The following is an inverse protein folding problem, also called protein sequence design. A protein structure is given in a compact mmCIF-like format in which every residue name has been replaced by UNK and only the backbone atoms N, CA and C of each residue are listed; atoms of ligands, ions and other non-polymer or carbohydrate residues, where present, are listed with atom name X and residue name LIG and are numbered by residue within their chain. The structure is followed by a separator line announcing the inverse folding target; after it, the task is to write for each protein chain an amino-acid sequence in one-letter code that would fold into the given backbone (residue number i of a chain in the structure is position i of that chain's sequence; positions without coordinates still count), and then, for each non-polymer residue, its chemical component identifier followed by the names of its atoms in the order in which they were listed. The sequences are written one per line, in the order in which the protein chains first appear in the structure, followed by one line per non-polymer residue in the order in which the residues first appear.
data_IF_227652753735
#
_entry.id   IF_227652753735
#
_cell.length_a   1.000
_cell.length_b   1.000
_cell.length_c   1.000
_cell.angle_alpha   90.00
_cell.angle_beta   90.00
_cell.angle_gamma   90.00
#
_symmetry.space_group_name_H-M   'P 1'
#
loop_
_entity.id
_entity.type
_entity.pdbx_description
1 polymer ?
#
# COMPACT_ATOMS: atom_id res chain seq x y z
N UNK A 1 27.62 0.53 -8.32
CA UNK A 1 26.54 -0.11 -7.20
C UNK A 1 26.30 -0.93 -7.97
N UNK A 2 26.25 -2.07 -7.27
CA UNK A 2 25.50 -3.43 -7.83
C UNK A 2 23.98 -3.84 -7.66
N UNK A 3 23.49 -3.86 -9.08
CA UNK A 3 22.40 -3.56 -8.88
C UNK A 3 21.71 -5.54 -8.33
N UNK A 4 21.23 -5.41 -7.11
CA UNK A 4 20.98 -6.54 -6.46
C UNK A 4 19.70 -6.98 -6.31
N UNK A 5 19.24 -7.89 -7.78
CA UNK A 5 18.14 -8.96 -7.99
C UNK A 5 18.50 -10.15 -7.01
N UNK A 6 18.26 -9.97 -5.66
CA UNK A 6 18.10 -11.03 -4.83
C UNK A 6 17.34 -12.67 -5.27
N UNK A 7 17.53 -13.11 -5.67
CA UNK A 7 16.95 -14.34 -5.90
C UNK A 7 17.63 -15.38 -4.67
N UNK A 8 16.90 -15.56 -4.05
CA UNK A 8 17.43 -16.64 -2.38
C UNK A 8 17.25 -17.49 -3.17
N UNK A 9 18.20 -18.48 -4.11
CA UNK A 9 18.86 -20.01 -3.99
C UNK A 9 17.13 -20.70 -5.05
N UNK A 10 17.63 -20.29 -6.32
CA UNK A 10 16.89 -21.15 -7.06
C UNK A 10 18.08 -21.36 -8.20
N UNK A 11 18.34 -22.92 -7.61
CA UNK A 11 19.02 -23.17 -8.79
C UNK A 11 18.19 -24.18 -9.87
N UNK A 12 17.72 -23.41 -11.18
CA UNK A 12 17.12 -24.59 -12.19
C UNK A 12 17.38 -25.08 -12.48
N UNK A 13 17.43 -26.10 -11.58
CA UNK A 13 17.85 -27.99 -12.51
C UNK A 13 16.28 -28.20 -13.01
N UNK A 14 16.09 -28.70 -14.59
CA UNK A 14 14.98 -29.85 -15.00
C UNK A 14 14.08 -28.27 -15.68
N UNK A 15 14.43 -28.95 -16.94
CA UNK A 15 13.97 -28.70 -18.37
C UNK A 15 12.64 -28.97 -18.01
N UNK A 16 11.47 -28.52 -18.03
CA UNK A 16 10.14 -28.83 -18.27
C UNK A 16 9.57 -27.68 -18.95
N UNK A 17 8.71 -28.58 -20.45
CA UNK A 17 8.27 -27.21 -21.14
C UNK A 17 7.41 -26.22 -20.64
N UNK A 18 7.86 -24.74 -20.37
CA UNK A 18 6.94 -23.93 -20.30
C UNK A 18 6.96 -24.03 -21.70
N UNK A 19 6.10 -24.45 -22.66
CA UNK A 19 5.43 -24.10 -23.96
C UNK A 19 4.18 -23.65 -24.11
N UNK A 20 3.58 -22.57 -23.79
CA UNK A 20 2.34 -22.31 -24.23
C UNK A 20 1.55 -20.98 -24.02
N UNK A 21 2.07 -19.79 -22.96
CA UNK A 21 1.52 -19.08 -22.59
C UNK A 21 1.87 -17.35 -23.04
N UNK A 22 2.68 -17.51 -23.57
CA UNK A 22 3.61 -16.02 -23.33
C UNK A 22 4.04 -15.24 -25.25
N UNK A 23 3.05 -15.32 -25.54
CA UNK A 23 3.39 -14.23 -26.75
C UNK A 23 2.97 -13.00 -26.49
N UNK A 24 3.87 -11.95 -25.26
CA UNK A 24 4.11 -11.01 -24.97
C UNK A 24 5.13 -10.35 -25.62
N UNK A 25 5.36 -9.36 -26.48
CA UNK A 25 6.77 -9.10 -27.04
C UNK A 25 7.39 -8.66 -26.79
N UNK A 26 7.22 -8.07 -25.47
CA UNK A 26 8.26 -7.33 -24.73
C UNK A 26 7.95 -6.74 -23.21
N UNK A 27 8.62 -7.68 -22.14
CA UNK A 27 8.12 -7.79 -20.93
C UNK A 27 7.61 -6.19 -20.39
N UNK A 28 8.06 -5.31 -21.09
CA UNK A 28 7.81 -3.69 -20.41
C UNK A 28 6.98 -2.64 -21.79
N UNK A 29 6.34 -3.33 -22.48
CA UNK A 29 5.66 -3.01 -23.73
C UNK A 29 4.71 -1.86 -23.36
N UNK A 30 4.25 -1.84 -21.94
CA UNK A 30 3.00 -1.15 -21.58
C UNK A 30 3.79 -0.10 -20.31
N UNK A 31 5.11 -0.21 -20.45
CA UNK A 31 5.72 0.85 -19.68
C UNK A 31 5.82 2.30 -20.73
N UNK A 32 5.57 3.51 -20.06
CA UNK A 32 5.21 4.85 -20.55
C UNK A 32 6.34 5.78 -20.29
N UNK A 33 7.05 5.62 -18.96
CA UNK A 33 7.95 6.39 -17.85
C UNK A 33 9.21 5.59 -18.84
N UNK A 34 10.01 6.16 -19.29
CA UNK A 34 11.12 5.70 -20.24
C UNK A 34 12.50 6.62 -19.40
N UNK A 35 12.31 7.55 -18.57
CA UNK A 35 13.51 8.19 -17.69
C UNK A 35 12.78 9.39 -16.74
N UNK A 36 13.26 9.59 -15.88
CA UNK A 36 12.64 10.12 -14.63
C UNK A 36 12.37 11.51 -15.24
N UNK A 37 12.47 12.10 -16.04
CA UNK A 37 11.92 13.33 -16.82
C UNK A 37 10.27 13.19 -16.81
N UNK A 38 9.84 11.67 -17.59
CA UNK A 38 8.62 11.62 -18.14
C UNK A 38 7.62 11.23 -16.90
N UNK A 39 8.60 11.40 -15.59
CA UNK A 39 7.40 11.06 -14.03
C UNK A 39 6.32 12.31 -14.07
N UNK A 40 7.02 13.20 -13.96
CA UNK A 40 5.97 14.35 -13.70
C UNK A 40 4.72 14.51 -14.56
N UNK A 41 5.01 14.50 -16.18
CA UNK A 41 3.52 14.66 -16.80
C UNK A 41 2.37 13.37 -16.50
N UNK A 42 3.27 11.94 -16.25
CA UNK A 42 2.21 10.77 -15.53
C UNK A 42 1.98 10.51 -14.64
N UNK A 43 2.28 11.39 -13.30
CA UNK A 43 1.94 11.66 -12.01
C UNK A 43 0.75 12.88 -12.39
N UNK A 44 0.46 14.23 -13.33
CA UNK A 44 0.25 14.54 -13.43
C UNK A 44 -0.94 14.18 -13.83
N UNK A 45 -1.01 13.29 -15.31
CA UNK A 45 -2.28 11.73 -15.59
C UNK A 45 -3.08 11.46 -14.69
N UNK A 46 -1.82 11.03 -13.96
CA UNK A 46 -3.04 9.78 -12.59
C UNK A 46 -3.36 10.78 -11.43
N UNK A 47 -3.09 11.96 -10.99
CA UNK A 47 -3.28 12.62 -10.07
C UNK A 47 -5.25 13.62 -10.68
N UNK A 48 -5.20 13.38 -12.26
CA UNK A 48 -6.24 14.69 -13.43
C UNK A 48 -7.32 13.26 -13.41
N UNK A 49 -6.65 12.42 -13.49
CA UNK A 49 -8.08 10.96 -13.32
C UNK A 49 -8.44 10.76 -12.01
N UNK A 50 -7.58 10.55 -10.74
CA UNK A 50 -8.07 10.38 -9.17
C UNK A 50 -8.79 11.50 -9.03
N UNK A 51 -8.55 12.65 -9.21
CA UNK A 51 -9.06 13.46 -8.68
C UNK A 51 -9.84 14.61 -9.43
N UNK A 52 -9.95 14.73 -10.75
CA UNK A 52 -10.00 15.91 -11.65
C UNK A 52 -9.99 17.15 -12.09
N UNK A 53 -8.34 16.74 -11.64
CA UNK A 53 -7.65 18.01 -11.99
C UNK A 53 -5.93 17.58 -12.14
N UNK A 54 -5.23 18.63 -12.37
CA UNK A 54 -4.24 18.87 -12.56
C UNK A 54 -3.06 18.37 -11.84
N UNK A 55 -3.41 18.77 -10.22
CA UNK A 55 -2.60 18.74 -9.46
C UNK A 55 -3.73 18.11 -8.10
N UNK A 56 -2.86 17.17 -7.06
CA UNK A 56 -3.57 16.08 -6.09
C UNK A 56 -4.03 17.65 -5.29
N UNK A 57 -4.82 17.46 -4.72
CA UNK A 57 -5.23 18.76 -3.55
C UNK A 57 -4.60 18.66 -2.62
N UNK A 58 -4.19 19.72 -1.91
CA UNK A 58 -3.45 19.54 -0.57
C UNK A 58 -4.51 18.29 0.00
N UNK A 59 -3.48 17.01 0.17
CA UNK A 59 -5.01 16.37 0.99
C UNK A 59 -5.70 16.82 1.72
N UNK A 60 -7.19 16.17 1.95
CA UNK A 60 -7.94 17.21 3.08
C UNK A 60 -7.51 16.96 4.24
N UNK A 61 -7.51 18.08 4.69
CA UNK A 61 -7.01 17.78 6.16
C UNK A 61 -8.20 16.61 7.03
N UNK A 62 -8.34 16.17 8.22
CA UNK A 62 -9.36 15.19 9.04
C UNK A 62 -10.88 16.17 9.33
N UNK A 63 -11.48 15.93 9.07
CA UNK A 63 -12.78 16.34 9.29
C UNK A 63 -13.05 16.64 10.98
N UNK A 64 -12.74 15.69 11.40
CA UNK A 64 -12.97 15.56 12.88
C UNK A 64 -11.34 14.53 13.26
N UNK A 65 -11.18 15.33 14.45
CA UNK A 65 -10.13 14.59 15.41
C UNK A 65 -10.64 14.37 16.13
N UNK A 66 -10.86 12.90 17.15
CA UNK A 66 -11.11 12.54 18.33
C UNK A 66 -9.73 11.41 19.05
N UNK A 67 -9.52 11.45 20.17
CA UNK A 67 -9.12 10.92 21.14
C UNK A 67 -8.99 9.20 20.57
N UNK A 68 -7.83 8.67 20.47
CA UNK A 68 -7.80 7.19 20.27
C UNK A 68 -8.54 6.39 20.73
N UNK A 69 -8.72 6.54 21.99
CA UNK A 69 -9.39 5.56 23.12
C UNK A 69 -10.80 6.09 23.10
N UNK A 70 -11.32 6.94 22.43
CA UNK A 70 -12.95 7.37 22.49
C UNK A 70 -13.81 6.21 21.63
N UNK A 71 -12.85 5.28 21.02
CA UNK A 71 -14.47 4.02 20.22
C UNK A 71 -13.83 2.82 20.90
N UNK A 72 -12.76 2.59 21.23
CA UNK A 72 -12.44 0.92 21.89
C UNK A 72 -10.70 0.95 22.33
N UNK A 73 -10.74 1.97 23.15
CA UNK A 73 -9.63 2.61 23.67
C UNK A 73 -8.81 1.40 24.46
N UNK A 74 -8.64 0.20 24.97
CA UNK A 74 -8.45 -0.17 25.86
C UNK A 74 -7.22 -1.29 24.53
N UNK A 75 -7.74 -1.61 23.09
CA UNK A 75 -6.87 -1.95 22.36
C UNK A 75 -6.11 -1.76 21.74
N UNK A 76 -6.02 -0.53 21.59
CA UNK A 76 -4.91 0.18 20.58
C UNK A 76 -3.15 -0.05 21.44
N UNK A 77 -2.82 -0.52 23.16
CA UNK A 77 -2.02 -0.43 23.53
C UNK A 77 -1.44 -1.80 23.21
N UNK A 78 -2.43 -2.81 23.65
CA UNK A 78 -2.73 -4.23 23.49
C UNK A 78 -1.90 -4.65 22.17
N UNK A 79 -2.67 -4.21 20.75
CA UNK A 79 -2.65 -4.46 19.84
C UNK A 79 -0.88 -4.00 19.40
N UNK A 80 -0.59 -2.70 19.52
CA UNK A 80 0.88 -2.06 19.55
C UNK A 80 2.53 -3.06 20.11
N UNK A 81 1.30 -3.49 21.17
CA UNK A 81 2.01 -4.16 21.91
C UNK A 81 3.29 -2.59 23.33
N UNK A 82 2.34 -1.33 22.93
CA UNK A 82 3.27 -0.30 23.37
C UNK A 82 2.01 0.70 23.75
N UNK A 83 2.44 1.66 24.55
CA UNK A 83 1.06 2.35 25.00
C UNK A 83 2.16 3.96 24.08
N UNK A 84 0.84 4.11 23.44
CA UNK A 84 1.38 5.46 22.51
C UNK A 84 1.80 7.21 23.25
N UNK A 85 2.67 7.60 23.34
CA UNK A 85 2.22 8.69 23.79
C UNK A 85 0.76 9.74 23.41
N UNK A 86 0.71 10.00 22.58
CA UNK A 86 -0.81 10.24 22.18
C UNK A 86 -1.24 9.54 20.64
N UNK A 87 -2.79 9.34 20.87
CA UNK A 87 -3.38 8.56 19.68
C UNK A 87 -4.63 9.13 19.68
N UNK A 88 -4.81 9.00 17.93
CA UNK A 88 -6.06 10.10 17.54
C UNK A 88 -6.56 9.30 16.56
N UNK A 89 -7.57 9.82 16.36
CA UNK A 89 -8.55 9.22 15.08
C UNK A 89 -8.79 10.53 13.87
N UNK A 90 -8.46 10.25 13.03
CA UNK A 90 -8.29 11.02 11.99
C UNK A 90 -9.74 10.40 11.06
N UNK A 91 -10.49 11.48 11.01
CA UNK A 91 -12.17 10.95 10.23
C UNK A 91 -12.16 12.47 9.06
N UNK A 92 -12.01 11.54 7.89
CA UNK A 92 -12.08 11.76 6.86
C UNK A 92 -14.06 11.83 6.00
N UNK A 93 -13.57 12.92 5.47
CA UNK A 93 -15.37 12.73 4.99
C UNK A 93 -15.13 12.95 3.28
N UNK A 94 -15.36 11.91 2.77
CA UNK A 94 -14.88 11.38 1.15
C UNK A 94 -15.92 11.74 0.13
N UNK A 95 -17.21 12.53 0.96
CA UNK A 95 -18.54 12.92 0.08
C UNK A 95 -19.54 11.67 0.29
N UNK A 96 -20.27 11.61 -0.63
CA UNK A 96 -21.58 10.93 -0.59
C UNK A 96 -22.01 9.86 0.42
N UNK A 97 -21.93 10.70 1.58
CA UNK A 97 -21.62 9.77 2.87
C UNK A 97 -20.87 8.82 3.28
N UNK A 98 -19.82 8.90 2.38
CA UNK A 98 -19.22 7.82 2.60
C UNK A 98 -17.63 9.05 3.35
N UNK A 99 -17.16 7.84 4.78
CA UNK A 99 -16.36 8.46 5.53
C UNK A 99 -15.16 7.26 5.40
N UNK A 100 -14.24 7.85 5.71
CA UNK A 100 -12.67 6.82 6.71
C UNK A 100 -12.02 8.04 7.87
N UNK A 101 -11.12 6.55 8.67
CA UNK A 101 -10.88 6.88 9.77
C UNK A 101 -9.53 6.25 9.41
N UNK A 102 -8.56 6.79 10.01
CA UNK A 102 -6.93 6.47 9.94
C UNK A 102 -6.55 6.17 11.34
N UNK A 103 -6.14 5.54 12.39
CA UNK A 103 -5.38 5.95 13.39
C UNK A 103 -4.26 6.65 13.53
N UNK A 104 -4.15 7.41 14.13
CA UNK A 104 -2.35 7.92 14.34
C UNK A 104 -1.97 7.81 15.85
N UNK A 105 -1.05 7.04 16.02
CA UNK A 105 -0.23 7.29 17.16
C UNK A 105 1.30 7.55 17.28
N UNK A 106 1.62 8.51 18.63
CA UNK A 106 2.31 8.93 18.32
C UNK A 106 3.65 8.60 19.60
N UNK A 107 5.01 8.71 19.11
CA UNK A 107 5.76 7.78 20.02
C UNK A 107 7.26 9.02 20.30
N UNK A 108 7.34 8.55 22.40
CA UNK A 108 8.21 9.80 22.63
C UNK A 108 9.69 9.68 21.61
N UNK A 109 10.32 10.75 21.23
CA UNK A 109 11.10 10.80 20.36
C UNK A 109 11.20 9.95 18.60
N UNK A 110 10.15 9.99 18.38
CA UNK A 110 9.89 9.76 16.76
C UNK A 110 10.90 10.40 16.07
N UNK A 111 11.46 9.50 15.52
CA UNK A 111 12.23 10.44 13.84
C UNK A 111 11.41 9.62 12.16
N UNK A 112 10.64 9.00 12.46
CA UNK A 112 10.43 8.41 11.22
C UNK A 112 8.75 8.36 11.66
N UNK A 113 7.97 8.15 10.38
CA UNK A 113 6.29 7.91 10.29
C UNK A 113 6.35 6.86 9.26
N UNK A 114 5.57 6.20 9.19
CA UNK A 114 5.30 4.93 9.24
C UNK A 114 3.81 4.26 9.00
N UNK A 115 3.40 4.62 7.59
CA UNK A 115 1.65 4.48 7.35
C UNK A 115 2.17 2.95 6.71
N UNK A 116 1.33 2.23 7.43
CA UNK A 116 0.65 1.03 7.64
C UNK A 116 -0.75 0.77 6.91
N UNK A 117 -0.84 0.14 5.41
CA UNK A 117 -1.93 -0.15 5.14
C UNK A 117 -2.51 -1.61 5.11
N UNK A 118 -3.54 -1.57 5.55
CA UNK A 118 -4.13 -2.68 5.68
C UNK A 118 -4.66 -3.65 4.26
N UNK A 119 -4.73 -4.54 4.35
CA UNK A 119 -5.47 -5.48 2.89
C UNK A 119 -7.44 -5.70 2.84
N UNK A 120 -7.56 -6.54 1.67
CA UNK A 120 -9.14 -6.39 2.08
C UNK A 120 -9.59 -7.74 3.36
N UNK A 121 -10.94 -7.22 3.72
CA UNK A 121 -10.97 -7.86 4.73
C UNK A 121 -10.34 -7.89 6.05
N UNK A 122 -9.61 -6.90 6.30
CA UNK A 122 -8.39 -6.81 7.40
C UNK A 122 -8.46 -5.37 8.13
N UNK A 123 -8.35 -5.25 9.28
CA UNK A 123 -8.30 -3.96 9.96
C UNK A 123 -7.51 -4.27 11.39
N UNK A 124 -7.25 -3.49 11.87
CA UNK A 124 -5.97 -3.35 13.11
C UNK A 124 -6.67 -3.45 14.27
N UNK A 125 -8.16 -2.90 14.91
CA UNK A 125 -8.61 -3.39 15.66
C UNK A 125 -10.01 -3.99 16.01
N UNK A 126 -10.17 -4.89 16.94
CA UNK A 126 -11.17 -5.78 17.24
C UNK A 126 -12.49 -5.17 17.54
N UNK A 127 -12.90 -4.00 16.49
CA UNK A 127 -14.34 -3.48 16.99
C UNK A 127 -15.35 -4.44 17.51
N UNK A 128 -16.08 -3.96 18.15
CA UNK A 128 -16.90 -5.41 19.13
C UNK A 128 -18.09 -5.09 18.03
N UNK A 129 -18.38 -4.81 17.14
CA UNK A 129 -19.31 -6.03 16.32
C UNK A 129 -18.52 -7.31 15.42
N UNK A 130 -17.31 -7.21 15.41
CA UNK A 130 -16.96 -8.46 14.27
C UNK A 130 -15.45 -8.47 15.94
N UNK A 131 -15.92 -9.39 16.73
CA UNK A 131 -15.19 -9.43 17.74
C UNK A 131 -13.95 -11.06 17.57
N UNK A 132 -14.30 -10.88 16.17
CA UNK A 132 -12.88 -11.34 15.55
C UNK A 132 -12.29 -10.78 14.16
N UNK A 133 -10.87 -10.16 13.86
CA UNK A 133 -10.79 -9.82 12.70
C UNK A 133 -11.00 -10.99 11.57
N UNK A 134 -11.72 -10.68 10.62
CA UNK A 134 -12.19 -11.61 9.77
C UNK A 134 -11.14 -12.55 8.81
N UNK A 135 -10.21 -11.79 8.61
CA UNK A 135 -8.98 -12.57 8.92
C UNK A 135 -7.84 -12.00 9.75
N UNK A 136 -7.19 -12.53 10.46
CA UNK A 136 -5.85 -12.39 11.19
C UNK A 136 -4.62 -12.14 10.09
N UNK A 137 -3.79 -11.93 9.98
CA UNK A 137 -2.84 -11.85 9.31
C UNK A 137 -1.47 -11.61 10.61
N UNK A 138 -1.08 -12.45 11.07
CA UNK A 138 -0.42 -12.67 12.34
C UNK A 138 1.32 -11.84 11.51
N UNK A 139 1.76 -12.00 10.55
CA UNK A 139 2.71 -11.33 10.12
C UNK A 139 2.93 -10.12 10.01
N UNK A 140 1.77 -9.17 9.33
CA UNK A 140 1.09 -7.73 9.63
C UNK A 140 1.13 -7.50 11.17
N UNK A 141 0.58 -7.81 11.82
CA UNK A 141 0.35 -7.43 13.28
C UNK A 141 1.45 -7.67 14.02
N UNK A 142 2.47 -8.68 13.58
CA UNK A 142 4.23 -8.21 14.39
C UNK A 142 4.72 -7.69 14.04
N UNK A 143 4.61 -6.98 12.16
CA UNK A 143 5.13 -6.39 12.04
C UNK A 143 4.81 -4.81 12.44
N UNK A 144 3.49 -4.26 12.52
CA UNK A 144 3.18 -3.39 13.26
C UNK A 144 3.85 -2.97 14.91
N UNK A 145 4.02 -4.06 15.85
CA UNK A 145 4.38 -4.35 16.71
C UNK A 145 5.87 -4.05 17.11
N UNK A 146 6.93 -4.38 15.66
CA UNK A 146 8.10 -4.10 15.82
C UNK A 146 8.62 -2.87 15.10
N UNK A 147 7.40 -2.11 14.56
CA UNK A 147 7.35 -0.72 13.71
C UNK A 147 7.29 -0.11 15.25
N UNK A 148 6.20 -0.67 16.05
CA UNK A 148 6.19 0.61 17.23
C UNK A 148 6.69 0.27 18.15
N UNK A 149 7.92 -0.25 18.08
CA UNK A 149 8.91 -1.09 19.35
C UNK A 149 9.91 0.13 18.56
N UNK A 150 9.87 0.55 17.38
CA UNK A 150 11.14 1.63 17.37
C UNK A 150 10.82 3.20 17.61
N UNK A 151 11.62 4.11 17.07
CA UNK A 151 11.66 5.69 17.33
C UNK A 151 10.55 5.95 16.01
N UNK A 152 9.13 5.29 15.73
CA UNK A 152 8.65 5.75 14.77
C UNK A 152 7.15 6.12 14.98
N UNK A 153 6.23 7.16 14.60
CA UNK A 153 4.89 7.10 14.73
C UNK A 153 4.57 6.45 13.79
N UNK A 154 3.17 6.03 13.83
CA UNK A 154 1.85 5.12 13.08
C UNK A 154 0.83 5.75 12.81
N UNK A 155 0.29 5.86 11.12
CA UNK A 155 -0.54 6.07 10.87
C UNK A 155 -0.93 4.48 10.13
N UNK A 156 -2.43 4.20 11.02
CA UNK A 156 -3.26 2.73 10.59
C UNK A 156 -4.09 3.01 10.03
N UNK A 157 -4.07 2.52 8.70
CA UNK A 157 -5.22 2.46 7.84
C UNK A 157 -5.71 1.89 7.01
N UNK A 158 -6.77 1.94 6.72
CA UNK A 158 -7.70 0.26 6.27
C UNK A 158 -8.32 0.83 4.73
N UNK A 159 -8.52 -0.17 3.88
CA UNK A 159 -8.98 0.33 2.34
C UNK A 159 -10.93 0.74 2.56
N UNK A 160 -11.18 1.43 1.79
CA UNK A 160 -12.71 1.65 1.91
C UNK A 160 -13.40 0.76 2.45
N UNK A 161 -14.61 1.55 3.14
CA UNK A 161 -15.72 -0.09 3.78
C UNK A 161 -14.58 -0.89 4.34
N UNK A 162 -13.93 -1.40 4.48
CA UNK A 162 -13.14 -2.54 5.38
C UNK A 162 -12.89 -1.90 6.29
N UNK A 163 -12.13 -3.24 7.22
CA UNK A 163 -12.05 -2.86 8.98
C UNK A 163 -12.66 -1.50 9.45
N UNK A 164 -11.69 -0.96 9.59
CA UNK A 164 -12.26 0.36 10.80
C UNK A 164 -13.07 1.20 10.38
N UNK A 165 -12.92 1.19 8.75
CA UNK A 165 -13.99 2.14 7.56
C UNK A 165 -15.21 1.74 7.57
N UNK A 166 -15.38 0.30 7.77
CA UNK A 166 -16.52 -0.17 7.90
C UNK A 166 -17.18 -0.29 8.83
N UNK A 167 -16.63 0.11 10.08
CA UNK A 167 -17.05 0.67 11.05
C UNK A 167 -17.77 2.15 11.09
N UNK A 168 -17.49 2.85 10.57
CA UNK A 168 -17.80 4.32 10.41
C UNK A 168 -18.81 4.71 9.15
N UNK A 169 -19.16 3.76 8.55
CA UNK A 169 -19.79 3.67 7.23
C UNK A 169 -21.30 2.85 7.66
N UNK A 170 -21.46 2.74 8.47
CA UNK A 170 -22.54 1.59 9.02
C UNK A 170 -24.45 2.69 8.31
N UNK A 171 -23.78 4.12 8.93
CA UNK A 171 -25.32 4.64 8.30
C UNK A 171 -25.39 5.38 7.12
N UNK A 172 -24.18 5.07 5.97
CA UNK A 172 -23.81 5.11 4.56
C UNK A 172 -25.21 5.07 3.86
N UNK A 173 -25.74 3.81 3.91
CA UNK A 173 -27.03 3.60 3.07
C UNK A 173 -25.98 2.43 2.37
N UNK A 174 -24.84 2.48 2.28
CA UNK A 174 -24.10 0.96 1.94
C UNK A 174 -24.31 -0.15 2.39
N UNK A 175 -24.69 -1.51 1.82
CA UNK A 175 -24.49 -2.35 1.90
C UNK A 175 -23.25 -3.23 2.30
N UNK A 176 -22.69 -3.32 3.29
CA UNK A 176 -21.55 -3.44 3.76
C UNK A 176 -21.57 -4.99 4.00
N UNK A 177 -22.24 -5.82 3.56
CA UNK A 177 -22.39 -7.44 3.53
C UNK A 177 -22.04 -7.74 2.13
N UNK A 178 -22.14 -6.99 0.95
CA UNK A 178 -21.85 -6.84 -0.45
C UNK A 178 -20.59 -7.53 -0.37
N UNK A 179 -20.62 -8.67 -1.11
CA UNK A 179 -19.15 -9.37 -1.34
C UNK A 179 -18.39 -8.52 -2.44
N UNK A 180 -18.74 -7.15 -3.72
CA UNK A 180 -17.74 -6.66 -4.23
C UNK A 180 -18.05 -4.81 -3.85
N UNK A 181 -17.66 -4.80 -2.41
CA UNK A 181 -17.75 -3.61 -2.21
C UNK A 181 -16.88 -2.58 -2.69
N UNK A 182 -15.76 -3.00 -3.15
CA UNK A 182 -14.99 -1.80 -3.96
C UNK A 182 -15.47 -1.41 -5.99
N UNK A 183 -16.12 -2.43 -6.04
CA UNK A 183 -16.75 -2.75 -7.46
C UNK A 183 -18.12 -1.19 -7.08
N UNK A 184 -18.82 -1.49 -5.80
CA UNK A 184 -19.71 -0.65 -5.46
C UNK A 184 -19.18 1.06 -5.61
N UNK A 185 -18.27 1.17 -4.54
CA UNK A 185 -17.56 2.18 -5.19
C UNK A 185 -17.86 2.79 -6.49
N UNK A 186 -16.82 2.16 -7.24
CA UNK A 186 -16.70 2.50 -9.25
C UNK A 186 -18.27 2.66 -9.34
N UNK A 187 -19.43 1.87 -9.62
CA UNK A 187 -20.18 1.82 -9.96
C UNK A 187 -21.46 2.78 -9.75
N UNK A 188 -21.33 3.16 -7.88
CA UNK A 188 -22.75 3.53 -7.89
C UNK A 188 -22.42 4.93 -6.88
N UNK A 189 -21.31 4.84 -6.62
CA UNK A 189 -20.54 5.64 -5.51
C UNK A 189 -19.47 6.57 -6.02
N UNK A 190 -19.44 7.13 -7.22
CA UNK A 190 -18.55 8.05 -7.79
C UNK A 190 -18.88 9.28 -7.29
N UNK A 191 -16.88 9.89 -7.23
CA UNK A 191 -17.07 11.01 -6.94
C UNK A 191 -18.09 11.98 -7.49
N UNK A 192 -17.89 13.50 -7.43
CA UNK A 192 -18.67 14.39 -8.00
C UNK A 192 -17.42 14.66 -9.45
N UNK A 193 -16.27 14.41 -9.04
CA UNK A 193 -15.21 14.50 -9.94
C UNK A 193 -13.99 13.46 -9.50
N UNK A 194 -13.38 13.45 -10.98
CA UNK A 194 -12.51 11.93 -10.76
C UNK A 194 -12.66 10.77 -10.56
N UNK A 195 -12.13 9.84 -9.91
CA UNK A 195 -12.70 8.51 -10.03
C UNK A 195 -12.20 7.95 -8.34
N UNK A 196 -13.33 7.12 -8.29
CA UNK A 196 -13.72 6.65 -6.54
C UNK A 196 -12.55 5.73 -6.01
N UNK A 197 -11.33 5.72 -6.81
CA UNK A 197 -9.83 5.67 -6.40
C UNK A 197 -9.34 6.39 -5.39
N UNK A 198 -9.62 7.66 -5.53
CA UNK A 198 -9.71 8.78 -4.45
C UNK A 198 -9.95 7.88 -3.37
N UNK A 199 -10.81 7.57 -2.68
CA UNK A 199 -11.27 7.13 -1.36
C UNK A 199 -10.13 6.23 -0.73
N UNK A 200 -9.21 5.51 -1.74
CA UNK A 200 -8.58 4.50 -1.26
C UNK A 200 -7.08 5.63 -0.69
N UNK A 201 -6.69 6.60 -1.34
CA UNK A 201 -5.63 7.19 -1.01
C UNK A 201 -5.79 8.40 -0.12
N UNK A 202 -7.08 9.18 -0.25
CA UNK A 202 -7.26 10.10 0.12
C UNK A 202 -6.76 10.38 1.50
N UNK A 203 -7.51 9.45 2.80
CA UNK A 203 -7.36 9.50 4.04
C UNK A 203 -5.85 9.16 4.72
N UNK A 204 -4.88 8.22 3.97
CA UNK A 204 -3.68 8.26 4.09
C UNK A 204 -2.62 9.41 3.72
N UNK A 205 -3.45 10.08 2.43
CA UNK A 205 -2.26 11.14 2.28
C UNK A 205 -3.04 12.42 2.92
N UNK A 206 -4.35 12.61 3.49
CA UNK A 206 -4.61 13.47 4.84
C UNK A 206 -3.88 13.36 5.57
N UNK A 207 -3.63 12.02 6.75
CA UNK A 207 -3.10 12.10 7.78
C UNK A 207 -1.36 12.27 7.36
N UNK A 208 -0.54 11.64 6.73
CA UNK A 208 0.45 12.16 6.08
C UNK A 208 0.77 13.72 6.46
N UNK A 209 -0.16 14.31 6.22
CA UNK A 209 -0.08 15.94 5.73
C UNK A 209 -0.55 16.86 6.94
N UNK A 210 -1.36 15.69 8.21
CA UNK A 210 -1.98 16.08 9.11
C UNK A 210 -0.48 15.66 10.29
N UNK A 211 -0.21 15.10 10.25
CA UNK A 211 1.28 14.58 10.89
C UNK A 211 2.35 15.10 10.64
N UNK A 212 2.63 15.35 9.40
CA UNK A 212 4.27 16.57 9.20
C UNK A 212 3.92 18.25 9.36
N UNK A 213 2.56 18.34 10.02
CA UNK A 213 2.15 19.69 10.41
C UNK A 213 2.35 19.57 11.81
N UNK A 214 2.37 18.72 12.88
CA UNK A 214 3.02 18.60 14.02
C UNK A 214 4.16 18.40 14.29
N UNK A 215 4.74 17.29 12.85
CA UNK A 215 6.10 17.20 13.23
C UNK A 215 6.90 16.94 12.21
N UNK A 216 8.18 17.06 12.73
CA UNK A 216 9.29 17.00 11.30
C UNK A 216 9.96 15.91 11.61
N UNK A 217 9.47 14.83 10.28
CA UNK A 217 9.88 13.27 10.01
C UNK A 217 10.88 13.19 9.64
N UNK A 218 12.41 12.84 10.08
CA UNK A 218 13.63 12.71 8.96
C UNK A 218 13.56 11.53 7.92
N UNK A 219 12.29 10.67 7.87
CA UNK A 219 11.92 9.11 6.60
C UNK A 219 10.24 9.39 7.42
N UNK A 220 9.43 9.28 5.93
CA UNK A 220 8.30 9.07 5.86
C UNK A 220 8.28 7.49 4.80
N UNK A 221 8.06 6.56 5.91
CA UNK A 221 7.56 5.44 4.72
C UNK A 221 6.27 4.77 4.74
N UNK A 222 5.83 3.82 3.90
CA UNK A 222 4.71 3.21 3.52
C UNK A 222 4.84 1.74 3.50
N UNK A 223 3.91 0.93 4.30
CA UNK A 223 4.36 -0.58 4.26
C UNK A 223 2.72 -1.45 4.16
N UNK A 224 2.63 -2.14 3.17
CA UNK A 224 1.12 -2.91 3.11
C UNK A 224 1.18 -3.82 2.71
N UNK A 225 0.40 -4.99 3.07
CA UNK A 225 -0.10 -6.02 2.85
C UNK A 225 -1.11 -6.45 1.60
N UNK A 226 -1.07 -7.07 0.42
CA UNK A 226 -2.16 -7.56 -0.49
C UNK A 226 -2.92 -5.97 -0.78
N UNK A 227 -4.18 -6.01 -0.66
CA UNK A 227 -4.77 -5.03 -1.12
C UNK A 227 -4.17 -2.99 -0.57
N UNK A 228 -3.73 -3.50 0.92
CA UNK A 228 -2.57 -2.84 1.77
C UNK A 228 -1.33 -2.37 0.50
N UNK A 229 -0.94 -3.17 0.47
CA UNK A 229 0.10 -3.42 -0.85
C UNK A 229 -0.18 -2.30 -1.89
N UNK A 230 -1.10 -3.08 -2.31
CA UNK A 230 -1.93 -2.13 -3.69
C UNK A 230 -1.63 -0.48 -3.19
N UNK A 231 -2.61 -0.15 -2.34
CA UNK A 231 -2.51 0.73 -1.63
C UNK A 231 -0.94 1.78 -1.48
N UNK A 232 -0.29 1.01 -0.45
CA UNK A 232 1.61 1.67 -0.93
C UNK A 232 2.21 1.79 -2.25
N UNK A 233 1.97 0.80 -3.18
CA UNK A 233 2.20 1.47 -4.71
C UNK A 233 1.90 2.65 -4.91
N UNK A 234 0.59 2.47 -4.99
CA UNK A 234 -0.14 4.29 -5.34
C UNK A 234 0.24 5.51 -4.51
N UNK A 235 0.49 5.27 -2.87
CA UNK A 235 0.63 5.98 -2.54
C UNK A 235 1.84 6.63 -2.78
N UNK A 236 3.34 5.28 -3.02
CA UNK A 236 4.65 6.03 -3.23
C UNK A 236 4.15 6.50 -4.74
N UNK A 237 3.84 6.22 -5.89
CA UNK A 237 3.48 6.85 -7.17
C UNK A 237 3.26 8.48 -7.17
N UNK A 238 2.09 8.69 -6.00
CA UNK A 238 0.99 9.94 -6.05
C UNK A 238 1.85 10.96 -4.66
N UNK A 239 2.97 10.48 -3.94
CA UNK A 239 2.98 11.18 -3.03
C UNK A 239 4.57 11.29 -2.46
N UNK A 240 5.72 12.17 -3.01
CA UNK A 240 6.85 12.30 -3.32
C UNK A 240 7.51 12.20 -1.61
N UNK A 241 6.51 12.41 -0.64
CA UNK A 241 7.67 12.55 0.83
C UNK A 241 7.74 11.16 0.86
N UNK A 242 6.82 9.78 0.57
CA UNK A 242 7.27 9.20 1.30
C UNK A 242 8.52 8.57 0.48
N UNK A 243 9.82 8.23 1.58
CA UNK A 243 10.90 8.27 1.03
C UNK A 243 11.29 6.40 1.14
N UNK A 244 10.59 5.66 1.78
CA UNK A 244 10.28 4.20 1.66
C UNK A 244 8.77 4.00 1.11
N UNK A 245 9.33 2.83 0.52
CA UNK A 245 7.74 1.98 -0.05
C UNK A 245 8.12 0.68 0.01
N UNK A 246 6.99 -0.06 1.03
CA UNK A 246 6.98 -1.55 0.79
C UNK A 246 5.78 -1.91 0.87
N UNK A 247 5.82 -2.77 -0.76
CA UNK A 247 4.50 -3.54 -0.87
C UNK A 247 4.95 -4.82 -0.76
N UNK A 248 4.13 -5.49 -0.39
CA UNK A 248 4.03 -7.32 -0.54
C UNK A 248 2.64 -7.56 -1.14
N UNK A 249 2.89 -8.36 -1.83
CA UNK A 249 1.96 -8.89 -2.51
C UNK A 249 0.76 -8.20 -3.01
N UNK A 250 1.25 -6.91 -3.47
CA UNK A 250 -0.08 -6.27 -3.38
C UNK A 250 -0.16 -5.47 -4.80
N UNK A 251 0.18 -5.71 -6.05
CA UNK A 251 0.28 -5.53 -7.81
C UNK A 251 1.39 -6.29 -8.39
N UNK A 252 0.89 -6.57 -9.66
CA UNK A 252 1.09 -7.16 -10.73
C UNK A 252 1.12 -6.55 -11.93
N UNK A 253 1.65 -6.24 -12.92
CA UNK A 253 1.48 -5.15 -14.05
C UNK A 253 0.36 -6.05 -14.66
N UNK A 254 -1.01 -5.39 -15.08
CA UNK A 254 -1.99 -6.66 -15.72
C UNK A 254 -1.94 -7.63 -16.30
N UNK A 255 -0.90 -7.30 -17.72
CA UNK A 255 -0.80 -8.73 -18.34
C UNK A 255 -0.15 -9.54 -17.81
N UNK A 256 0.41 -9.85 -16.88
CA UNK A 256 0.96 -10.61 -15.96
C UNK A 256 0.27 -11.56 -15.19
N UNK A 257 -1.25 -10.62 -15.11
CA UNK A 257 -1.68 -11.30 -13.79
C UNK A 257 -2.35 -12.45 -14.07
N UNK A 258 -2.30 -13.84 -13.15
CA UNK A 258 -3.58 -14.82 -13.70
C UNK A 258 -4.56 -14.71 -13.26
N UNK A 259 -5.16 -14.11 -12.21
CA UNK A 259 -5.95 -14.20 -11.53
C UNK A 259 -6.36 -12.80 -11.63
N UNK A 260 -8.18 -12.91 -11.35
CA UNK A 260 -8.93 -11.59 -11.80
C UNK A 260 -8.53 -10.67 -10.38
N UNK A 261 -8.59 -9.34 -11.49
CA UNK A 261 -7.94 -8.38 -10.67
C UNK A 261 -9.27 -7.72 -9.86
N UNK A 262 -9.33 -6.92 -8.49
CA UNK A 262 -10.27 -6.37 -8.31
C UNK A 262 -10.43 -4.93 -8.61
N UNK A 263 -11.71 -4.25 -8.79
CA UNK A 263 -11.46 -3.51 -9.68
C UNK A 263 -11.11 -1.86 -9.19
N UNK A 264 -10.75 -1.70 -8.17
CA UNK A 264 -9.34 -0.84 -8.14
C UNK A 264 -7.79 -1.08 -8.70
N UNK A 265 -8.00 -2.19 -8.88
CA UNK A 265 -6.55 -2.64 -9.71
C UNK A 265 -6.83 -2.51 -10.66
N UNK A 266 -7.78 -2.61 -11.95
CA UNK A 266 -7.92 -1.82 -13.13
C UNK A 266 -8.58 -0.80 -13.71
N UNK A 267 -8.87 -0.36 -12.59
CA UNK A 267 -9.40 1.23 -13.19
C UNK A 267 -8.23 2.52 -13.18
N UNK A 268 -6.81 1.64 -13.00
CA UNK A 268 -5.98 2.74 -13.25
C UNK A 268 -5.52 2.88 -14.60
N UNK A 269 -5.65 4.36 -15.08
CA UNK A 269 -4.90 4.83 -16.30
C UNK A 269 -3.90 4.53 -16.88
N UNK A 270 -2.63 4.04 -15.96
CA UNK A 270 -0.90 3.58 -16.08
C UNK A 270 -1.24 2.46 -16.02
N UNK A 271 -0.11 1.80 -16.55
CA UNK A 271 0.50 -0.12 -15.91
C UNK A 271 1.10 0.14 -14.51
N UNK A 272 1.41 -0.58 -14.23
CA UNK A 272 2.37 -0.98 -12.93
C UNK A 272 3.71 -0.32 -12.81
N UNK A 273 4.32 -1.14 -14.67
CA UNK A 273 5.40 -0.27 -14.83
C UNK A 273 5.74 0.89 -14.27
N UNK A 274 4.78 1.88 -14.51
CA UNK A 274 4.87 2.96 -14.60
C UNK A 274 5.37 3.60 -13.40
N UNK A 275 3.62 3.61 -12.62
CA UNK A 275 3.94 3.19 -10.86
C UNK A 275 5.12 3.15 -10.25
N UNK A 276 5.18 1.98 -10.68
CA UNK A 276 6.37 1.59 -9.56
C UNK A 276 7.83 2.53 -10.68
N UNK A 277 7.85 2.89 -11.70
CA UNK A 277 9.23 3.94 -11.74
C UNK A 277 8.47 5.42 -10.90
N UNK A 278 7.41 5.62 -11.05
CA UNK A 278 7.01 7.01 -10.21
C UNK A 278 7.15 6.84 -8.49
N UNK A 279 7.82 5.56 -8.13
CA UNK A 279 8.44 5.88 -6.46
C UNK A 279 9.64 5.92 -6.71
N UNK A 280 10.31 5.49 -7.77
CA UNK A 280 11.78 5.91 -7.35
C UNK A 280 12.65 7.24 -8.21
N UNK A 281 11.31 7.99 -8.30
CA UNK A 281 11.86 9.43 -9.47
C UNK A 281 13.29 10.52 -8.80
N UNK A 282 13.29 10.29 -7.34
CA UNK A 282 14.22 11.39 -6.82
C UNK A 282 15.04 10.23 -6.11
N UNK A 283 16.34 10.65 -5.74
CA UNK A 283 17.11 10.39 -5.40
C UNK A 283 16.75 10.35 -3.64
N UNK A 284 17.30 8.94 -2.96
CA UNK A 284 16.82 9.01 -1.19
C UNK A 284 15.34 8.46 -1.30
N UNK A 285 14.77 8.44 -2.66
CA UNK A 285 13.46 7.15 -2.61
C UNK A 285 13.43 5.74 -3.02
N UNK A 286 13.15 5.15 -2.45
CA UNK A 286 13.05 3.39 -2.33
C UNK A 286 11.79 2.73 -2.90
N UNK A 287 11.35 1.71 -3.51
CA UNK A 287 10.38 1.30 -3.79
C UNK A 287 11.31 -0.40 -3.57
N UNK A 288 10.44 -1.24 -2.76
CA UNK A 288 10.52 -2.33 -2.61
C UNK A 288 9.50 -3.29 -2.71
N UNK A 289 9.25 -4.46 -3.51
CA UNK A 289 7.81 -5.04 -3.93
C UNK A 289 8.44 -6.56 -3.59
N UNK A 290 7.72 -7.43 -2.96
CA UNK A 290 7.64 -8.11 -2.34
C UNK A 290 6.38 -9.48 -2.64
N UNK A 291 7.66 -10.38 -2.92
CA UNK A 291 6.19 -11.54 -2.79
C UNK A 291 6.43 -12.89 -2.55
N UNK A 292 5.51 -13.95 -2.34
CA UNK A 292 5.81 -15.14 -2.28
C UNK A 292 5.86 -15.96 -3.36
N UNK A 293 7.27 -16.95 -3.50
CA UNK A 293 6.93 -18.23 -4.09
C UNK A 293 5.99 -18.80 -4.26
N UNK A 294 5.19 -19.18 -3.26
CA UNK A 294 4.11 -20.38 -2.82
C UNK A 294 2.79 -19.02 -2.37
N UNK A 295 2.66 -17.96 -3.09
CA UNK A 295 1.56 -17.90 -2.38
C UNK A 295 0.18 -18.33 -2.99
N UNK A 296 -0.50 -18.55 -1.96
CA UNK A 296 -1.70 -19.67 -2.91
C UNK A 296 -2.89 -18.68 -3.10
N UNK A 297 -2.71 -17.05 -3.42
CA UNK A 297 -4.07 -16.48 -3.46
C UNK A 297 -3.73 -16.30 -4.98
N UNK A 298 -3.01 -14.53 -4.99
CA UNK A 298 -3.01 -13.73 -5.94
C UNK A 298 -1.59 -13.35 -7.14
N UNK A 299 -0.26 -13.58 -6.38
CA UNK A 299 0.75 -13.09 -6.98
C UNK A 299 1.65 -14.42 -6.96
N UNK A 300 1.28 -15.06 -7.65
CA UNK A 300 2.35 -16.25 -7.97
C UNK A 300 3.52 -16.06 -9.03
N UNK A 301 4.58 -16.86 -8.37
CA UNK A 301 6.22 -16.31 -9.37
C UNK A 301 5.95 -16.46 -10.85
N UNK A 302 5.40 -17.03 -11.72
CA UNK A 302 4.98 -16.57 -12.76
C UNK A 302 4.09 -15.58 -13.14
N UNK A 303 3.54 -14.78 -12.26
CA UNK A 303 3.15 -13.31 -12.70
C UNK A 303 4.16 -12.18 -12.36
N UNK A 304 5.65 -12.47 -11.95
CA UNK A 304 6.40 -11.94 -11.49
C UNK A 304 7.17 -11.66 -12.01
N UNK A 305 7.73 -12.92 -12.14
CA UNK A 305 9.40 -13.36 -13.05
C UNK A 305 9.42 -12.98 -14.31
N UNK A 306 8.72 -12.03 -15.15
CA UNK A 306 8.41 -11.72 -16.51
C UNK A 306 9.19 -10.14 -16.46
N UNK A 307 8.88 -9.59 -15.87
CA UNK A 307 9.02 -8.28 -15.63
C UNK A 307 9.83 -7.69 -14.94
N UNK A 308 10.00 -8.53 -13.53
CA UNK A 308 11.09 -8.08 -12.25
C UNK A 308 12.26 -7.93 -12.65
N UNK A 309 13.02 -8.72 -13.42
CA UNK A 309 14.54 -8.39 -13.98
C UNK A 309 14.12 -7.20 -15.06
N UNK A 310 13.98 -7.44 -15.87
CA UNK A 310 13.61 -6.25 -16.82
C UNK A 310 13.65 -4.89 -16.55
N UNK A 311 12.53 -4.76 -15.56
CA UNK A 311 11.95 -3.68 -15.03
C UNK A 311 13.18 -3.02 -14.20
N UNK A 312 14.08 -4.01 -12.91
CA UNK A 312 14.69 -3.78 -12.18
C UNK A 312 16.62 -3.02 -12.91
N UNK A 313 16.33 -3.50 -14.12
CA UNK A 313 17.69 -3.22 -15.19
C UNK A 313 16.67 -1.88 -15.76
N UNK A 314 15.94 -1.70 -16.12
CA UNK A 314 15.52 -0.25 -16.60
C UNK A 314 15.76 1.12 -15.53
N UNK A 315 15.22 0.58 -14.09
CA UNK A 315 14.74 1.37 -13.14
C UNK A 315 16.35 1.81 -12.43
N UNK A 316 17.38 1.24 -12.68
CA UNK A 316 18.98 1.26 -11.99
C UNK A 316 18.87 2.52 -12.43
N UNK A 317 18.60 2.98 -14.00
CA UNK A 317 18.78 4.44 -13.89
C UNK A 317 18.35 5.81 -13.61
N UNK A 318 17.48 5.13 -13.07
CA UNK A 318 16.58 6.16 -12.09
C UNK A 318 17.59 6.91 -11.06
N UNK A 319 16.86 8.16 -10.37
CA UNK A 319 17.69 8.49 -9.02
C UNK A 319 17.80 7.76 -7.80
N UNK A 320 16.29 6.82 -7.70
CA UNK A 320 16.37 6.47 -6.26
C UNK A 320 16.42 4.82 -6.65
N UNK A 321 16.26 4.23 -6.05
CA UNK A 321 16.05 2.37 -5.92
C UNK A 321 15.15 1.98 -5.86
N UNK A 322 14.93 1.01 -6.64
CA UNK A 322 14.00 -0.70 -6.97
C UNK A 322 14.21 -1.59 -7.01
N UNK A 323 13.32 -2.58 -6.44
CA UNK A 323 13.70 -3.68 -6.17
C UNK A 323 12.25 -4.77 -6.28
N UNK A 324 12.82 -5.90 -6.62
CA UNK A 324 11.67 -6.87 -6.53
C UNK A 324 12.57 -8.18 -5.22
N UNK A 325 11.83 -8.83 -4.48
CA UNK A 325 12.38 -9.63 -3.73
C UNK A 325 10.98 -10.89 -3.60
N UNK A 326 11.16 -12.04 -3.81
CA UNK A 326 10.93 -13.15 -4.23
C UNK A 326 11.07 -13.85 -3.19
N UNK A 327 10.56 -14.88 -2.40
CA UNK A 327 10.70 -15.22 -0.97
C UNK A 327 10.00 -16.84 -1.12
N UNK A 328 10.85 -17.81 -0.71
CA UNK A 328 10.55 -18.72 -0.93
C UNK A 328 10.00 -19.86 -0.09
N UNK A 329 9.89 -19.11 1.34
CA UNK A 329 9.28 -20.43 2.88
C UNK A 329 7.88 -20.02 2.60
N UNK A 330 6.96 -19.22 2.96
CA UNK A 330 5.89 -18.99 2.66
C UNK A 330 4.60 -19.80 2.09
N UNK A 331 3.68 -20.58 2.15
CA UNK A 331 2.82 -20.96 2.08
C UNK A 331 1.34 -20.86 2.53
N UNK A 332 1.63 -19.14 2.72
CA UNK A 332 0.16 -18.77 2.89
C UNK A 332 0.16 -17.12 2.36
N UNK A 333 -0.60 -16.39 2.20
CA UNK A 333 -1.20 -15.05 2.31
C UNK A 333 -1.17 -14.35 2.94
N UNK A 334 0.38 -14.03 3.38
CA UNK A 334 0.58 -13.03 4.72
C UNK A 334 2.03 -12.59 4.84
N UNK A 335 2.30 -11.80 5.60
CA UNK A 335 3.59 -11.64 5.71
C UNK A 335 4.94 -11.88 6.14
N UNK A 336 5.51 -12.42 5.80
CA UNK A 336 6.63 -13.38 5.88
C UNK A 336 7.92 -13.08 7.09
N UNK A 337 8.28 -13.07 8.27
CA UNK A 337 9.11 -12.98 8.82
C UNK A 337 10.50 -12.00 8.16
N UNK A 338 10.71 -12.84 7.09
CA UNK A 338 11.86 -12.61 6.01
C UNK A 338 11.86 -11.01 5.85
N UNK A 339 10.82 -10.85 5.25
CA UNK A 339 10.16 -9.43 5.34
C UNK A 339 9.98 -8.16 5.88
N UNK A 340 9.86 -8.78 7.15
CA UNK A 340 8.97 -7.85 8.02
C UNK A 340 10.52 -7.41 8.90
N UNK A 341 11.90 -8.51 8.97
CA UNK A 341 13.35 -8.09 8.91
C UNK A 341 13.88 -7.23 8.44
N UNK A 342 13.81 -7.26 6.90
CA UNK A 342 14.36 -6.60 5.72
C UNK A 342 13.88 -4.88 5.95
N UNK A 343 12.15 -5.00 6.21
CA UNK A 343 11.73 -3.84 6.67
C UNK A 343 12.23 -2.66 7.39
N UNK A 344 12.22 -4.00 8.78
CA UNK A 344 12.75 -3.04 10.55
C UNK A 344 14.30 -2.46 9.88
N UNK A 345 14.99 -3.28 9.22
CA UNK A 345 16.27 -2.82 8.94
C UNK A 345 16.49 -1.80 8.29
N UNK A 346 15.89 -1.40 7.17
CA UNK A 346 16.28 -0.81 6.15
C UNK A 346 14.94 0.78 6.99
N UNK A 347 14.35 0.55 7.54
CA UNK A 347 13.98 2.07 8.45
C UNK A 347 14.91 2.61 9.78
N UNK A 348 15.90 1.62 9.68
CA UNK A 348 17.28 1.94 10.59
C UNK A 348 18.60 2.55 10.32
N UNK A 349 18.15 2.47 8.81
CA UNK A 349 19.18 3.69 8.10
C UNK A 349 19.13 5.01 7.87
#
# INVERSE_FOLDING_TARGET
MRVAVVIAGVVLAGGAKAQGLWQIGHPLQEMTIHAPSDVAARRQQLSQFIWGRDTPQPAAMPARVSPGNADNGELAPEYLGRTPATSEWLVFDLGRKLWARDYYATFPGAKCLVIVNAGHDEGFFATGYFRKPLFSKPGMDALVRQIAAKPCDLILNSMPLQGENRFVNRDSGVDLEMRDLHGELGRNLKPASGSALRYFVDPALGAISYALKSHDYELVAAVGFSGGGWTTTMLAALEPRIKRAYSVSGSVPIVFREEPADWEQTEIPLDYLDLYAMGVDESGRKEFQFYSEFDPCCFKLTSVTPWAEPLSRRLATFPGEFAVHVMSMGKVHDLEPAVAKFILNDLSK
#
